data_IF_988774722329
#
_entry.id   IF_988774722329
#
_cell.length_a   1.000
_cell.length_b   1.000
_cell.length_c   1.000
_cell.angle_alpha   90.00
_cell.angle_beta   90.00
_cell.angle_gamma   90.00
#
_symmetry.space_group_name_H-M   'P 1'
#
loop_
_entity.id
_entity.type
_entity.pdbx_description
1 polymer ?
#
# COMPACT_ATOMS: atom_id res chain seq x y z
N UNK A 1 -6.02 51.05 -15.45
CA UNK A 1 -6.11 49.62 -15.30
C UNK A 1 -6.79 49.40 -13.61
N UNK A 2 -8.29 49.64 -13.80
CA UNK A 2 -8.72 49.31 -11.86
C UNK A 2 -8.97 48.09 -12.13
N UNK A 3 -7.80 47.52 -11.00
CA UNK A 3 -8.28 46.28 -10.65
C UNK A 3 -9.47 46.47 -9.78
N UNK A 4 -10.57 45.69 -10.38
CA UNK A 4 -11.95 45.41 -9.24
C UNK A 4 -11.42 44.73 -8.09
N UNK A 5 -11.69 44.71 -6.97
CA UNK A 5 -11.72 43.74 -6.20
C UNK A 5 -12.81 42.56 -6.65
N UNK A 6 -11.53 41.19 -6.68
CA UNK A 6 -12.70 40.29 -7.08
C UNK A 6 -13.46 40.24 -5.32
N UNK A 7 -14.69 39.78 -5.53
CA UNK A 7 -15.40 38.79 -4.43
C UNK A 7 -14.98 37.77 -3.75
N UNK A 8 -14.74 37.41 -2.50
CA UNK A 8 -14.22 36.29 -2.23
C UNK A 8 -15.04 35.19 -2.89
N UNK A 9 -14.21 34.23 -3.48
CA UNK A 9 -15.38 33.01 -4.11
C UNK A 9 -16.36 32.62 -3.12
N UNK A 10 -17.17 32.64 -3.41
CA UNK A 10 -18.83 31.65 -3.00
C UNK A 10 -17.75 30.57 -2.87
N UNK A 11 -17.17 29.73 -2.07
CA UNK A 11 -17.07 28.44 -2.03
C UNK A 11 -18.25 27.93 -2.89
N UNK A 12 -18.28 27.22 -4.40
CA UNK A 12 -19.47 26.72 -4.80
C UNK A 12 -19.60 24.87 -3.42
N UNK A 13 -20.66 25.41 -2.98
CA UNK A 13 -21.10 24.29 -2.58
C UNK A 13 -21.44 23.49 -3.16
N UNK A 14 -20.07 22.67 -2.60
CA UNK A 14 -20.00 21.30 -3.56
C UNK A 14 -21.20 20.50 -4.34
N UNK A 15 -21.52 20.05 -4.99
CA UNK A 15 -22.97 19.12 -5.31
C UNK A 15 -23.36 18.12 -3.96
N UNK A 16 -24.49 18.14 -3.77
CA UNK A 16 -24.67 17.04 -2.82
C UNK A 16 -24.40 15.69 -2.82
N UNK A 17 -23.74 15.66 -1.84
CA UNK A 17 -22.80 14.39 -2.11
C UNK A 17 -24.15 13.24 -1.89
N UNK A 18 -23.51 12.16 -3.18
CA UNK A 18 -24.82 11.51 -4.11
C UNK A 18 -24.58 10.02 -3.16
N UNK A 19 -25.49 9.03 -3.35
CA UNK A 19 -25.69 7.71 -3.09
C UNK A 19 -24.23 7.05 -3.49
N UNK A 20 -24.08 7.35 -4.45
CA UNK A 20 -22.48 6.76 -5.80
C UNK A 20 -21.37 6.82 -5.13
N UNK A 21 -21.52 8.30 -4.25
CA UNK A 21 -19.64 9.05 -3.79
C UNK A 21 -20.23 7.99 -2.25
N UNK A 22 -20.87 7.82 -1.39
CA UNK A 22 -21.26 7.32 0.34
C UNK A 22 -20.42 5.88 -0.45
N UNK A 23 -21.54 5.21 -1.11
CA UNK A 23 -20.80 3.43 -1.62
C UNK A 23 -19.85 3.39 -1.48
N UNK A 24 -18.96 4.58 -3.24
CA UNK A 24 -17.74 4.14 -3.13
C UNK A 24 -16.97 4.04 -1.92
N UNK A 25 -17.13 5.50 -1.10
CA UNK A 25 -16.37 5.56 0.33
C UNK A 25 -16.39 4.42 0.98
N UNK A 26 -17.67 3.74 1.30
CA UNK A 26 -17.65 2.40 1.95
C UNK A 26 -17.17 0.93 1.72
N UNK A 27 -16.98 1.29 -0.15
CA UNK A 27 -16.76 -0.08 -0.70
C UNK A 27 -14.89 0.20 -0.68
N UNK A 28 -14.41 1.51 -0.68
CA UNK A 28 -12.51 1.45 -1.01
C UNK A 28 -12.63 1.09 0.69
N UNK A 29 -13.22 1.64 1.95
CA UNK A 29 -12.94 1.49 3.28
C UNK A 29 -12.78 -0.04 4.04
N UNK A 30 -14.19 -0.36 3.10
CA UNK A 30 -14.10 -2.19 3.28
C UNK A 30 -13.23 -2.98 2.39
N UNK A 31 -12.62 -2.96 1.27
CA UNK A 31 -11.48 -3.27 1.14
C UNK A 31 -10.71 -3.04 1.53
N UNK A 32 -10.19 -2.17 2.41
CA UNK A 32 -8.99 -1.51 2.92
C UNK A 32 -8.92 -2.70 4.42
N UNK A 33 -10.05 -2.72 4.98
CA UNK A 33 -10.52 -3.65 6.17
C UNK A 33 -10.26 -5.42 5.85
N UNK A 34 -11.08 -5.48 4.94
CA UNK A 34 -10.66 -6.94 4.55
C UNK A 34 -9.82 -7.38 4.01
N UNK A 35 -8.58 -6.51 3.47
CA UNK A 35 -6.89 -6.61 3.22
C UNK A 35 -5.96 -7.14 4.43
N UNK A 36 -6.60 -6.24 5.40
CA UNK A 36 -5.99 -6.01 6.65
C UNK A 36 -6.61 -7.37 7.76
N UNK A 37 -7.69 -7.42 7.66
CA UNK A 37 -8.33 -8.98 8.16
C UNK A 37 -7.41 -10.12 7.38
N UNK A 38 -7.36 -10.07 6.23
CA UNK A 38 -6.23 -11.37 5.63
C UNK A 38 -4.85 -11.18 6.06
N UNK A 39 -4.48 -9.99 6.31
CA UNK A 39 -3.22 -9.73 6.92
C UNK A 39 -2.96 -10.37 8.18
N UNK A 40 -3.83 -10.24 9.34
CA UNK A 40 -3.85 -10.57 10.44
C UNK A 40 -4.13 -12.25 10.49
N UNK A 41 -4.78 -12.74 9.71
CA UNK A 41 -5.39 -14.53 8.99
C UNK A 41 -4.01 -15.25 8.39
N UNK A 42 -3.27 -14.30 8.05
CA UNK A 42 -2.33 -14.93 7.56
C UNK A 42 -0.72 -14.83 8.21
N UNK A 43 -0.59 -13.77 9.55
CA UNK A 43 0.13 -13.95 10.36
C UNK A 43 -0.53 -14.94 11.32
N UNK A 44 -1.36 -15.06 11.46
CA UNK A 44 -1.70 -16.22 12.72
C UNK A 44 -1.25 -17.36 12.07
N UNK A 45 -2.17 -17.80 10.94
CA UNK A 45 -2.21 -19.15 10.79
C UNK A 45 -0.72 -19.32 9.81
N UNK A 46 0.40 -18.31 9.52
CA UNK A 46 1.75 -18.59 8.93
C UNK A 46 2.54 -19.06 10.36
N UNK A 47 2.07 -19.23 11.66
CA UNK A 47 2.79 -19.93 13.21
C UNK A 47 2.16 -21.43 12.99
N UNK A 48 1.50 -21.74 12.29
CA UNK A 48 1.45 -23.01 12.15
C UNK A 48 1.78 -23.97 11.56
N UNK A 49 1.15 -25.31 10.85
CA UNK A 49 1.23 -26.12 9.77
C UNK A 49 1.11 -25.60 8.95
N UNK A 50 1.70 -25.65 7.37
CA UNK A 50 1.51 -25.14 6.17
C UNK A 50 0.61 -25.84 5.63
N UNK A 51 -0.37 -24.48 5.37
CA UNK A 51 -1.79 -25.34 3.93
C UNK A 51 -1.84 -24.38 2.93
N UNK A 52 -2.18 -25.19 1.52
CA UNK A 52 -1.76 -24.44 0.52
C UNK A 52 -2.92 -23.01 0.30
N UNK A 53 -3.55 -22.97 1.08
CA UNK A 53 -4.61 -21.54 0.95
C UNK A 53 -3.71 -20.58 1.16
N UNK A 54 -2.90 -20.54 1.99
CA UNK A 54 -1.87 -19.48 2.35
C UNK A 54 -1.42 -18.75 1.39
N UNK A 55 -0.66 -19.95 0.44
CA UNK A 55 -0.21 -18.98 -0.36
C UNK A 55 -0.67 -18.67 -1.22
N UNK A 56 -2.02 -18.75 -1.81
CA UNK A 56 -3.19 -18.41 -2.86
C UNK A 56 -3.82 -16.99 -2.09
N UNK A 57 -4.00 -17.07 -0.89
CA UNK A 57 -4.23 -16.11 -0.02
C UNK A 57 -3.09 -14.69 -0.01
N UNK A 58 -1.87 -15.35 0.16
CA UNK A 58 -1.28 -13.95 0.06
C UNK A 58 -0.75 -13.34 -1.64
N UNK A 59 -0.58 -14.39 -2.47
CA UNK A 59 -1.01 -14.00 -3.56
C UNK A 59 -2.16 -13.05 -4.41
N UNK A 60 -3.15 -13.00 -3.75
CA UNK A 60 -4.47 -12.80 -3.95
C UNK A 60 -4.04 -10.95 -3.30
N UNK A 61 -3.86 -11.24 -1.66
CA UNK A 61 -3.57 -9.88 -0.79
C UNK A 61 -2.53 -9.15 -1.94
N UNK A 62 -1.17 -9.41 -2.27
CA UNK A 62 -0.49 -8.87 -3.30
C UNK A 62 -1.34 -8.26 -4.39
N UNK A 63 -2.00 -9.11 -5.19
CA UNK A 63 -2.47 -8.48 -6.18
C UNK A 63 -3.43 -7.57 -6.05
N UNK A 64 -4.17 -7.38 -4.94
CA UNK A 64 -5.31 -6.39 -4.88
C UNK A 64 -4.22 -4.87 -4.63
N UNK A 65 -3.18 -5.30 -3.98
CA UNK A 65 -2.65 -4.54 -3.30
C UNK A 65 -1.90 -3.93 -4.39
N UNK A 66 -1.24 -4.56 -5.44
CA UNK A 66 -0.44 -3.91 -6.96
C UNK A 66 -1.82 -3.32 -7.07
N UNK A 67 -3.19 -3.58 -7.82
CA UNK A 67 -4.21 -2.34 -8.29
C UNK A 67 -4.62 -1.62 -7.75
N UNK A 68 -4.27 -1.49 -5.82
CA UNK A 68 -4.80 -0.35 -5.55
C UNK A 68 -3.59 0.84 -5.33
N UNK A 69 -2.12 0.14 -5.44
CA UNK A 69 -0.94 1.07 -5.93
C UNK A 69 -1.24 1.82 -7.10
N UNK A 70 -1.30 1.10 -7.98
CA UNK A 70 -1.61 1.52 -9.61
C UNK A 70 -2.60 2.60 -9.36
N UNK A 71 -3.80 2.58 -8.97
CA UNK A 71 -4.94 3.65 -9.22
C UNK A 71 -4.23 4.73 -8.21
N UNK A 72 -3.94 4.68 -6.76
CA UNK A 72 -3.30 5.52 -5.90
C UNK A 72 -2.08 6.72 -6.94
N UNK A 73 -0.90 5.76 -7.52
CA UNK A 73 0.63 6.67 -7.84
C UNK A 73 -0.33 6.86 -9.49
N UNK A 74 -1.29 6.26 -9.77
CA UNK A 74 -2.04 7.46 -11.50
C UNK A 74 -2.63 8.39 -10.61
N UNK A 75 -2.92 8.71 -9.43
CA UNK A 75 -4.06 9.97 -9.03
C UNK A 75 -2.62 11.14 -8.85
N UNK A 76 -1.70 11.03 -8.44
CA UNK A 76 -0.42 11.72 -7.87
C UNK A 76 0.36 11.66 -9.04
N UNK A 77 0.12 10.83 -9.63
CA UNK A 77 0.90 11.05 -11.36
C UNK A 77 0.35 12.75 -12.25
N UNK A 78 -1.33 12.11 -11.93
CA UNK A 78 -2.20 13.40 -12.43
C UNK A 78 -2.03 14.70 -11.48
N UNK A 79 -1.88 14.60 -10.28
CA UNK A 79 -1.93 15.74 -9.74
C UNK A 79 -0.80 16.34 -10.40
N UNK A 80 -0.06 15.79 -10.05
CA UNK A 80 1.65 16.60 -10.63
C UNK A 80 1.90 17.14 -12.18
N UNK A 81 1.01 16.14 -13.35
CA UNK A 81 1.00 17.00 -14.28
C UNK A 81 -0.20 18.06 -14.60
N UNK A 82 -1.38 18.34 -13.65
CA UNK A 82 -2.09 19.38 -13.97
C UNK A 82 -1.30 20.62 -13.27
N UNK A 83 -0.81 20.03 -11.88
CA UNK A 83 0.16 20.99 -10.80
C UNK A 83 1.31 22.04 -11.81
N UNK A 84 1.67 21.26 -12.92
CA UNK A 84 2.67 21.79 -13.44
C UNK A 84 2.30 22.72 -14.58
N UNK A 85 0.86 22.53 -15.30
CA UNK A 85 -0.31 23.39 -16.26
C UNK A 85 -0.69 24.86 -15.47
N UNK A 86 -0.98 24.13 -14.18
CA UNK A 86 -1.65 25.11 -13.49
C UNK A 86 -1.29 25.28 -11.82
N UNK A 87 -0.25 25.82 -11.82
CA UNK A 87 0.67 26.07 -10.05
C UNK A 87 -0.47 26.90 -9.38
N UNK A 88 -1.30 27.92 -9.83
CA UNK A 88 -2.19 28.90 -9.19
C UNK A 88 -3.77 28.17 -9.00
N UNK A 89 -3.77 27.17 -9.26
CA UNK A 89 -5.41 26.91 -9.53
C UNK A 89 -5.20 25.52 -8.07
N UNK A 90 -6.69 25.34 -7.63
CA UNK A 90 -6.52 24.38 -6.36
C UNK A 90 -5.68 23.17 -6.65
N UNK A 91 -5.52 22.05 -5.89
CA UNK A 91 -4.70 20.81 -6.15
C UNK A 91 -6.17 20.17 -7.22
N UNK A 92 -6.01 19.74 -7.96
CA UNK A 92 -6.65 18.56 -9.06
C UNK A 92 -7.10 17.18 -8.60
N UNK A 93 -8.08 16.60 -8.51
CA UNK A 93 -8.31 14.95 -8.68
C UNK A 93 -9.26 14.51 -9.70
N UNK A 94 -8.94 13.11 -9.71
CA UNK A 94 -9.68 12.52 -10.73
C UNK A 94 -11.41 12.20 -10.61
N UNK A 95 -12.43 12.29 -11.14
CA UNK A 95 -13.92 12.45 -10.92
C UNK A 95 -13.70 11.13 -9.63
N UNK A 96 -13.11 9.92 -9.62
CA UNK A 96 -13.47 8.51 -8.59
C UNK A 96 -12.71 8.96 -7.11
N UNK A 97 -11.91 9.75 -7.56
CA UNK A 97 -10.84 10.30 -6.15
C UNK A 97 -11.83 11.05 -5.59
N UNK A 98 -12.07 12.25 -6.58
CA UNK A 98 -13.13 13.52 -5.78
C UNK A 98 -14.10 12.69 -5.17
N UNK A 99 -14.97 11.63 -5.40
CA UNK A 99 -16.01 11.05 -5.39
C UNK A 99 -15.93 10.10 -3.69
N UNK A 100 -14.90 9.50 -3.95
CA UNK A 100 -14.15 8.80 -2.58
C UNK A 100 -13.93 10.11 -1.64
N UNK A 101 -13.22 10.71 -1.65
CA UNK A 101 -13.17 12.24 -1.00
C UNK A 101 -14.42 12.52 -0.12
N UNK A 102 -15.09 13.46 -1.34
CA UNK A 102 -16.75 13.64 -0.65
C UNK A 102 -17.57 12.36 -0.02
N UNK A 103 -17.50 11.43 -0.40
CA UNK A 103 -17.89 10.50 0.20
C UNK A 103 -17.41 9.88 1.93
N UNK A 104 -16.19 10.35 1.59
CA UNK A 104 -15.10 10.03 3.26
C UNK A 104 -15.20 11.18 3.92
N UNK A 105 -15.82 12.27 3.45
CA UNK A 105 -16.38 13.32 3.70
C UNK A 105 -17.44 13.83 4.68
N UNK A 106 -18.51 13.16 4.55
CA UNK A 106 -19.73 12.60 5.64
C UNK A 106 -19.68 12.65 6.70
N UNK A 107 -18.41 12.31 7.44
CA UNK A 107 -17.94 11.67 8.43
C UNK A 107 -17.87 13.00 9.49
N UNK A 108 -17.28 13.96 9.01
CA UNK A 108 -17.60 15.41 9.38
C UNK A 108 -17.59 16.07 8.03
N UNK A 109 -19.01 16.88 7.84
CA UNK A 109 -18.93 17.96 6.85
C UNK A 109 -18.64 18.92 6.89
N UNK A 110 -18.58 19.52 8.31
CA UNK A 110 -17.87 21.14 8.73
C UNK A 110 -16.26 20.78 8.63
N UNK A 111 -15.53 19.93 7.86
CA UNK A 111 -14.19 19.49 8.07
C UNK A 111 -13.79 19.63 6.37
N UNK A 112 -13.63 20.06 5.74
CA UNK A 112 -13.20 19.66 4.09
C UNK A 112 -12.52 19.09 3.58
N UNK A 113 -11.45 18.96 4.40
CA UNK A 113 -9.29 18.63 4.31
C UNK A 113 -9.89 17.26 5.41
N UNK A 114 -10.81 16.55 5.93
CA UNK A 114 -11.23 15.36 6.43
C UNK A 114 -11.16 14.37 5.63
N UNK A 115 -12.21 14.79 4.52
CA UNK A 115 -12.73 13.23 3.42
C UNK A 115 -10.91 13.55 2.53
N UNK A 116 -10.20 14.02 2.05
CA UNK A 116 -8.99 14.12 1.47
C UNK A 116 -8.01 13.37 2.63
N UNK A 117 -7.54 13.55 3.68
CA UNK A 117 -7.21 12.85 4.46
C UNK A 117 -7.09 11.22 4.77
N UNK A 118 -8.37 11.06 4.75
CA UNK A 118 -9.00 9.87 5.11
C UNK A 118 -8.31 9.00 3.70
N UNK A 119 -9.09 9.39 2.91
CA UNK A 119 -8.97 9.00 1.44
C UNK A 119 -7.34 8.67 1.28
N UNK A 120 -6.56 9.35 1.69
CA UNK A 120 -5.30 8.92 1.12
C UNK A 120 -4.70 8.15 2.39
N UNK A 121 -5.20 8.25 3.63
CA UNK A 121 -5.27 7.35 4.77
C UNK A 121 -5.10 5.30 4.51
N UNK A 122 -6.52 5.66 3.58
CA UNK A 122 -7.15 4.58 3.48
C UNK A 122 -6.54 3.48 2.08
N UNK A 123 -5.88 5.04 1.25
CA UNK A 123 -4.69 4.04 -0.13
C UNK A 123 -3.94 3.72 0.81
N UNK A 124 -3.36 4.13 1.44
CA UNK A 124 -1.34 4.01 2.00
C UNK A 124 -1.87 2.45 2.28
N UNK A 125 -3.08 2.55 3.07
CA UNK A 125 -3.39 1.14 4.33
C UNK A 125 -3.30 0.04 3.07
N UNK A 126 -4.04 -0.05 1.75
CA UNK A 126 -4.31 -0.95 0.91
C UNK A 126 -2.98 -1.54 0.31
N UNK A 127 -1.94 -0.16 -0.01
CA UNK A 127 -0.44 -0.31 -0.73
C UNK A 127 0.25 -1.09 0.56
N UNK A 128 -0.02 -0.59 2.20
CA UNK A 128 0.75 -1.36 2.49
C UNK A 128 0.68 -3.02 3.28
N UNK A 129 -0.75 -3.27 3.01
CA UNK A 129 -1.02 -4.31 3.05
C UNK A 129 -0.54 -5.12 2.10
N UNK A 130 -0.73 -5.41 0.67
CA UNK A 130 0.36 -5.58 -0.59
C UNK A 130 1.61 -6.11 0.17
N UNK A 131 2.76 -5.12 0.50
CA UNK A 131 3.79 -4.98 0.92
C UNK A 131 3.98 -5.60 1.98
N UNK A 132 2.70 -6.27 3.09
CA UNK A 132 2.89 -7.39 3.99
C UNK A 132 2.29 -8.38 3.68
N UNK A 133 2.02 -8.77 2.56
CA UNK A 133 1.73 -9.54 1.93
C UNK A 133 2.84 -10.36 1.23
N UNK A 134 3.91 -10.18 0.90
CA UNK A 134 5.37 -9.76 0.38
C UNK A 134 5.82 -10.91 1.51
N UNK A 135 6.15 -10.21 2.39
CA UNK A 135 6.84 -10.20 3.56
C UNK A 135 6.19 -11.73 4.40
N UNK A 136 4.76 -11.70 4.39
CA UNK A 136 4.49 -13.14 5.08
C UNK A 136 4.31 -14.46 4.04
N UNK A 137 4.38 -13.88 2.67
CA UNK A 137 4.72 -15.43 1.42
C UNK A 137 5.87 -15.94 1.80
N UNK A 138 6.93 -15.21 1.79
CA UNK A 138 8.23 -15.16 1.62
C UNK A 138 9.05 -15.92 3.15
N UNK A 139 8.03 -15.73 4.49
CA UNK A 139 8.61 -15.66 5.56
C UNK A 139 8.85 -17.46 5.65
N UNK A 140 7.93 -18.25 4.84
CA UNK A 140 8.83 -19.77 4.92
C UNK A 140 9.81 -20.50 4.85
N UNK A 141 10.16 -19.30 3.77
CA UNK A 141 11.74 -19.92 2.68
C UNK A 141 13.22 -19.04 3.51
N UNK A 142 13.94 -20.42 4.19
CA UNK A 142 15.08 -19.79 4.62
C UNK A 142 15.85 -18.96 4.02
N UNK A 143 17.11 -18.28 4.68
CA UNK A 143 17.82 -17.35 4.39
C UNK A 143 17.15 -16.11 3.79
N UNK A 144 17.95 -15.07 3.32
CA UNK A 144 17.70 -14.24 3.00
C UNK A 144 16.97 -14.09 1.42
N UNK A 145 15.79 -13.71 0.86
CA UNK A 145 15.27 -13.28 -0.34
C UNK A 145 15.29 -11.94 -0.72
N UNK A 146 15.57 -11.64 -1.77
CA UNK A 146 15.58 -10.18 -2.78
C UNK A 146 14.43 -9.65 -2.41
N UNK A 147 13.22 -10.12 -2.72
CA UNK A 147 11.94 -9.73 -2.38
C UNK A 147 11.54 -9.70 -1.22
N UNK A 148 11.66 -10.45 -0.29
CA UNK A 148 11.81 -10.18 1.19
C UNK A 148 12.07 -8.77 1.65
N UNK A 149 13.45 -8.80 1.50
CA UNK A 149 13.99 -7.17 1.63
C UNK A 149 14.14 -5.94 0.74
N UNK A 150 13.19 -6.05 -0.38
CA UNK A 150 12.60 -4.96 -0.90
C UNK A 150 11.38 -4.82 -0.19
N UNK A 151 10.69 -5.48 0.06
CA UNK A 151 9.24 -5.45 0.54
C UNK A 151 9.00 -4.67 2.22
N UNK A 152 10.46 -5.19 3.10
CA UNK A 152 10.42 -4.73 4.01
C UNK A 152 11.18 -3.37 4.27
N UNK A 153 11.87 -2.98 3.42
CA UNK A 153 12.11 -1.41 3.19
C UNK A 153 10.64 -0.72 2.70
N UNK A 154 9.74 -1.63 1.97
CA UNK A 154 8.82 -0.34 1.63
C UNK A 154 7.78 -0.92 2.59
N UNK A 155 7.71 -1.44 3.38
CA UNK A 155 6.46 -1.60 4.73
C UNK A 155 7.18 -0.50 5.65
N UNK A 156 8.46 -0.13 5.63
CA UNK A 156 8.94 1.14 6.93
C UNK A 156 8.88 2.10 6.21
N UNK A 157 9.00 2.42 4.59
CA UNK A 157 8.58 3.97 4.09
C UNK A 157 7.18 3.85 4.25
N UNK A 158 6.33 3.10 3.79
CA UNK A 158 4.78 3.20 3.86
C UNK A 158 4.38 3.22 5.16
N UNK A 159 5.01 2.59 6.04
CA UNK A 159 4.52 2.76 7.33
C UNK A 159 5.06 4.12 8.16
N UNK A 160 6.09 4.51 7.13
CA UNK A 160 5.77 6.03 7.97
C UNK A 160 5.28 7.21 7.01
N UNK A 161 5.15 6.76 5.99
CA UNK A 161 4.14 8.04 4.95
C UNK A 161 2.30 7.62 5.57
N UNK A 162 2.38 6.37 5.95
CA UNK A 162 1.30 5.75 6.48
C UNK A 162 0.81 6.61 8.15
N UNK A 163 2.07 6.51 9.08
CA UNK A 163 1.95 7.15 10.27
C UNK A 163 1.41 9.07 10.02
N UNK A 164 2.19 9.23 9.07
CA UNK A 164 1.68 11.02 8.47
C UNK A 164 0.47 10.92 8.42
N UNK A 165 0.12 10.23 6.86
CA UNK A 165 -1.60 10.63 6.89
C UNK A 165 -2.64 9.88 7.85
N UNK A 166 -2.55 9.41 9.04
CA UNK A 166 -3.04 8.77 9.95
C UNK A 166 -2.44 10.58 11.07
N UNK A 167 -1.72 10.98 11.50
CA UNK A 167 -1.46 12.68 12.08
C UNK A 167 -2.47 13.49 11.56
N UNK A 168 -2.34 13.57 9.73
CA UNK A 168 -2.84 14.73 9.51
C UNK A 168 -4.46 14.37 9.54
N UNK A 169 -4.83 13.40 9.45
CA UNK A 169 -6.33 12.74 9.44
C UNK A 169 -6.51 13.04 11.12
N UNK A 170 -5.97 12.63 11.89
CA UNK A 170 -6.43 12.85 13.22
C UNK A 170 -6.26 14.38 13.67
N UNK A 171 -5.06 15.21 13.70
CA UNK A 171 -5.14 16.34 13.54
C UNK A 171 -6.56 17.17 13.48
N UNK A 172 -6.92 17.16 11.70
CA UNK A 172 -8.53 17.36 11.20
C UNK A 172 -9.31 17.17 12.15
N UNK A 173 -9.46 15.44 12.10
CA UNK A 173 -10.46 15.05 13.02
C UNK A 173 -10.91 15.76 14.55
N UNK A 174 -9.74 16.61 14.80
CA UNK A 174 -9.67 16.78 17.11
C UNK A 174 -9.35 18.32 16.46
N UNK A 175 -10.00 18.98 15.29
CA UNK A 175 -10.70 19.98 15.38
C UNK A 175 -9.47 21.19 15.15
N UNK A 176 -7.93 21.02 14.45
CA UNK A 176 -6.90 21.54 13.80
C UNK A 176 -7.55 22.46 12.75
N UNK A 177 -7.62 23.72 12.78
CA UNK A 177 -7.87 24.57 11.22
C UNK A 177 -7.05 23.81 10.30
N UNK A 178 -6.01 22.87 10.43
CA UNK A 178 -5.39 22.25 8.72
C UNK A 178 -4.71 20.94 9.38
N UNK A 179 -4.37 20.14 8.22
CA UNK A 179 -3.73 19.27 8.63
C UNK A 179 -2.26 19.21 9.19
N UNK A 180 -1.77 18.55 10.25
CA UNK A 180 -0.89 18.82 10.52
C UNK A 180 0.06 17.32 10.44
N UNK A 181 1.43 17.72 9.73
CA UNK A 181 2.33 16.94 9.36
C UNK A 181 3.09 16.78 8.43
N UNK A 182 4.17 16.15 8.11
CA UNK A 182 5.94 16.30 7.28
C UNK A 182 5.34 17.16 6.11
N UNK A 183 4.27 16.76 5.33
CA UNK A 183 4.04 17.09 3.91
C UNK A 183 3.11 19.20 4.04
N UNK A 184 2.90 19.15 5.35
CA UNK A 184 2.43 20.41 6.01
C UNK A 184 4.04 21.11 6.32
N UNK A 185 4.82 20.92 7.11
CA UNK A 185 5.95 21.16 7.82
C UNK A 185 5.18 21.55 9.03
N UNK A 186 4.89 20.09 9.51
CA UNK A 186 4.30 20.53 11.02
C UNK A 186 3.29 21.69 11.40
N UNK A 187 2.38 22.04 9.89
CA UNK A 187 1.54 22.98 9.80
C UNK A 187 2.04 24.52 10.09
N UNK A 188 3.46 24.65 9.62
CA UNK A 188 4.03 25.66 9.06
C UNK A 188 3.98 26.41 7.99
N UNK A 189 3.66 25.83 6.47
CA UNK A 189 3.19 26.46 5.68
C UNK A 189 1.81 26.46 5.55
N UNK A 190 1.61 28.12 5.58
CA UNK A 190 -0.07 28.91 5.36
C UNK A 190 -0.52 28.33 4.33
N UNK A 191 -1.86 27.99 4.88
CA UNK A 191 -2.63 27.57 3.44
C UNK A 191 -2.43 28.32 1.96
N UNK A 192 -2.69 27.86 1.15
CA UNK A 192 -2.47 28.37 -0.44
C UNK A 192 -1.49 27.80 -1.30
N UNK A 193 -0.89 28.30 -2.58
CA UNK A 193 -0.19 27.89 -3.52
C UNK A 193 1.16 26.88 -3.15
N UNK A 194 1.93 27.50 -1.94
CA UNK A 194 3.17 27.15 -1.32
C UNK A 194 2.87 25.37 -0.57
N UNK A 195 1.50 25.81 -0.34
CA UNK A 195 1.04 24.70 0.62
C UNK A 195 0.65 23.28 -0.32
N UNK A 196 0.11 23.50 -1.34
CA UNK A 196 -0.63 23.01 -2.38
C UNK A 196 0.79 22.20 -3.23
N UNK A 197 1.53 23.28 -3.83
CA UNK A 197 3.19 22.59 -4.46
C UNK A 197 4.06 21.88 -3.55
N UNK A 198 3.96 21.89 -1.96
CA UNK A 198 4.60 21.09 -1.47
C UNK A 198 4.02 20.10 -1.29
N UNK A 199 3.16 19.91 -1.04
CA UNK A 199 1.86 18.29 -0.94
C UNK A 199 1.97 17.85 -2.01
N UNK A 200 1.54 18.27 -3.47
CA UNK A 200 1.79 17.99 -4.32
C UNK A 200 2.95 16.67 -4.77
N UNK A 201 4.07 17.56 -4.79
CA UNK A 201 5.92 17.21 -4.67
C UNK A 201 5.76 16.25 -4.09
N UNK A 202 5.68 16.47 -2.54
CA UNK A 202 5.68 15.27 -1.29
C UNK A 202 4.67 14.43 -1.64
N UNK A 203 3.80 14.14 -1.83
CA UNK A 203 3.07 12.86 -2.09
C UNK A 203 3.99 12.10 -3.28
N UNK A 204 3.55 13.09 -4.48
CA UNK A 204 4.07 12.12 -5.95
C UNK A 204 5.70 11.39 -5.67
N UNK A 205 6.74 11.90 -4.91
CA UNK A 205 8.09 11.41 -4.56
C UNK A 205 7.75 10.69 -4.22
N UNK A 206 6.85 10.42 -2.75
CA UNK A 206 6.73 9.48 -1.89
C UNK A 206 6.47 8.20 -2.69
N UNK A 207 5.03 8.08 -3.49
CA UNK A 207 4.32 7.07 -4.03
C UNK A 207 5.58 6.74 -4.78
N UNK A 208 6.71 7.53 -5.77
CA UNK A 208 7.03 6.83 -7.03
C UNK A 208 7.84 6.38 -6.26
N UNK A 209 8.76 6.92 -5.37
CA UNK A 209 9.70 5.46 -4.56
C UNK A 209 9.05 4.57 -4.18
N UNK A 210 8.18 4.60 -3.33
CA UNK A 210 7.30 3.70 -3.05
C UNK A 210 6.56 2.44 -3.99
N UNK A 211 6.15 2.87 -5.58
CA UNK A 211 6.28 2.14 -6.85
C UNK A 211 7.08 1.44 -6.80
N UNK A 212 8.44 1.96 -6.66
CA UNK A 212 9.84 1.80 -7.24
C UNK A 212 10.34 0.42 -6.85
N UNK A 213 9.94 0.35 -5.47
CA UNK A 213 10.66 -0.53 -4.35
C UNK A 213 8.96 -1.42 -4.25
N UNK A 214 8.09 -1.42 -4.61
CA UNK A 214 7.10 -2.54 -4.70
C UNK A 214 7.38 -3.21 -5.97
N UNK A 215 7.87 -2.65 -7.26
CA UNK A 215 8.97 -2.83 -8.38
C UNK A 215 9.57 -3.95 -8.29
N UNK A 216 10.38 -3.68 -7.19
CA UNK A 216 11.98 -4.25 -7.45
C UNK A 216 11.72 -5.60 -6.66
N UNK A 217 10.25 -5.70 -5.52
CA UNK A 217 9.97 -6.45 -4.80
C UNK A 217 9.50 -7.74 -5.40
N UNK A 218 8.34 -6.92 -6.34
CA UNK A 218 7.61 -8.11 -7.31
C UNK A 218 8.64 -8.71 -7.82
N UNK A 219 9.34 -8.12 -8.95
CA UNK A 219 10.54 -8.53 -9.97
C UNK A 219 11.33 -9.62 -9.29
N UNK A 220 11.85 -9.66 -8.01
CA UNK A 220 12.23 -10.80 -7.48
C UNK A 220 11.64 -11.74 -6.49
N UNK A 221 10.60 -11.33 -6.35
CA UNK A 221 9.24 -12.18 -5.78
C UNK A 221 8.97 -13.23 -7.80
N UNK A 222 9.07 -13.18 -8.50
CA UNK A 222 8.73 -13.42 -9.71
C UNK A 222 9.77 -14.41 -9.97
N UNK A 223 11.14 -13.68 -9.74
CA UNK A 223 12.43 -14.80 -10.03
C UNK A 223 12.21 -16.04 -8.89
N UNK A 224 12.00 -15.41 -7.77
CA UNK A 224 12.19 -16.53 -6.77
C UNK A 224 10.82 -17.27 -6.34
N UNK A 225 9.50 -17.04 -7.34
CA UNK A 225 8.27 -17.93 -7.06
C UNK A 225 8.28 -19.27 -6.91
N UNK A 226 9.24 -19.85 -7.68
CA UNK A 226 9.37 -21.61 -7.47
C UNK A 226 10.02 -21.95 -6.11
N UNK A 227 10.45 -21.32 -5.54
CA UNK A 227 11.17 -21.45 -4.00
C UNK A 227 10.08 -20.95 -3.11
N UNK A 228 10.00 -20.19 -3.27
CA UNK A 228 8.74 -19.59 -2.55
C UNK A 228 7.39 -20.81 -2.37
N UNK A 229 6.54 -20.98 -3.98
CA UNK A 229 5.87 -22.06 -3.82
C UNK A 229 6.28 -23.57 -3.13
N UNK A 230 7.36 -23.75 -3.45
CA UNK A 230 7.91 -25.45 -2.51
C UNK A 230 7.80 -25.63 -0.93
N UNK A 231 8.16 -23.78 -0.72
CA UNK A 231 8.15 -23.60 0.94
C UNK A 231 5.94 -23.80 1.39
N UNK A 232 5.08 -23.68 0.84
CA UNK A 232 3.85 -24.09 0.95
C UNK A 232 3.49 -25.41 0.27
N UNK A 233 4.22 -26.09 -0.48
CA UNK A 233 3.66 -27.68 -0.66
C UNK A 233 4.34 -28.71 -0.44
N UNK A 234 5.12 -28.70 0.57
CA UNK A 234 5.66 -29.52 1.61
C UNK A 234 4.67 -29.95 2.19
N UNK A 235 3.86 -31.14 1.58
CA UNK A 235 3.00 -31.82 2.74
C UNK A 235 4.28 -32.40 3.99
N UNK A 236 3.28 -32.00 4.87
CA UNK A 236 3.53 -33.31 6.52
C UNK A 236 3.95 -34.36 6.43
N UNK A 237 2.83 -34.99 5.59
CA UNK A 237 3.14 -36.64 5.24
C UNK A 237 4.08 -37.56 4.63
N UNK A 238 5.18 -36.98 3.88
CA UNK A 238 6.18 -37.72 3.08
C UNK A 238 7.28 -37.75 3.55
N UNK A 239 7.67 -38.40 4.87
CA UNK A 239 9.06 -38.11 6.06
C UNK A 239 10.23 -38.52 5.51
N UNK A 240 10.55 -38.16 4.27
CA UNK A 240 11.71 -37.88 3.78
C UNK A 240 12.03 -36.87 2.55
N UNK A 241 12.43 -35.89 2.83
CA UNK A 241 13.17 -35.03 1.95
C UNK A 241 13.69 -33.57 3.19
N UNK A 242 14.69 -33.59 3.03
CA UNK A 242 15.32 -32.19 3.54
C UNK A 242 15.97 -31.48 3.11
N UNK A 243 15.20 -30.74 2.28
CA UNK A 243 15.80 -29.82 0.93
C UNK A 243 16.59 -29.26 1.50
N UNK A 244 17.53 -28.79 2.11
CA UNK A 244 18.86 -28.06 2.47
C UNK A 244 19.20 -27.25 1.01
N UNK A 245 19.39 -25.80 1.15
CA UNK A 245 19.90 -24.86 0.76
C UNK A 245 21.22 -25.08 -0.55
N UNK A 246 21.56 -25.96 -0.25
CA UNK A 246 22.57 -27.30 -1.36
C UNK A 246 22.40 -27.44 -2.43
N UNK A 247 22.79 -27.55 -3.74
CA UNK A 247 22.71 -27.64 -4.93
C UNK A 247 22.00 -29.58 -4.80
N UNK A 248 20.77 -30.06 -5.56
CA UNK A 248 20.46 -31.32 -5.72
C UNK A 248 22.24 -32.33 -5.86
N UNK A 249 22.35 -32.90 -4.73
CA UNK A 249 23.02 -33.69 -4.70
C UNK A 249 22.54 -35.12 -4.83
N UNK A 250 22.32 -35.78 -6.03
CA UNK A 250 21.64 -36.95 -6.28
C UNK A 250 22.27 -38.20 -5.23
N UNK A 251 21.79 -38.19 -4.22
CA UNK A 251 22.39 -39.38 -3.69
C UNK A 251 22.88 -40.93 -4.31
N UNK A 252 23.50 -41.35 -4.84
CA UNK A 252 23.83 -42.49 -6.08
C UNK A 252 23.50 -43.29 -4.52
N UNK A 253 22.84 -44.41 -4.96
CA UNK A 253 22.96 -45.43 -3.97
C UNK A 253 24.01 -46.33 -4.15
N UNK A 254 24.66 -46.06 -3.25
CA UNK A 254 26.05 -47.18 -2.90
C UNK A 254 25.40 -48.30 -2.77
N UNK A 255 26.30 -49.57 -4.15
CA UNK A 255 25.90 -50.95 -4.09
C UNK A 255 26.52 -51.78 -3.07
N UNK A 256 25.95 -52.52 -2.57
CA UNK A 256 26.46 -53.30 -1.53
C UNK A 256 27.53 -54.16 -2.11
N UNK A 257 28.36 -53.63 -0.94
CA UNK A 257 29.51 -54.61 -1.43
C UNK A 257 29.23 -56.16 -0.61
N UNK A 258 29.28 -57.38 -1.85
CA UNK A 258 29.37 -58.33 -1.50
C UNK A 258 30.35 -58.74 -0.86
N UNK A 259 30.30 -59.16 0.33
CA UNK A 259 31.96 -59.70 1.13
C UNK A 259 31.96 -61.16 0.78
N UNK A 260 32.86 -61.20 0.10
CA UNK A 260 33.24 -62.86 -0.54
C UNK A 260 33.36 -63.39 0.89
N UNK A 261 32.75 -64.76 0.93
CA UNK A 261 33.29 -65.66 1.83
C UNK A 261 34.12 -66.80 1.27
N UNK A 262 35.32 -66.73 2.33
CA UNK A 262 35.77 -68.15 2.14
C UNK A 262 35.65 -69.30 2.43
#
# INVERSE_FOLDING_TARGET
>A
MDHKPGTPGAHEMGDPVSAVDTAGALFFTGWAVAMWAAVAVLAYANRGPVRPWLYRTAVGLIGLGVVGQIGHFQEHVAQAIYWIANPYSPAWMTPWANSFAQGMGQVDTSKPALGMELLHLVGNLIFLAGLVGIVQITRRVSGELKSRKWARMGVWMQGIHGVEHLVLTVSVALGASRAIGLSTWFGAIEPGVALSTYRVWWHFVANLVGTAILGFAMLHLWREKRIVKAAYLLEPDNGLLHVTGEGIREDVPQEPVLASKK
#
